data_IF_194872688275
#
_entry.id   IF_194872688275
#
_cell.length_a   1.000
_cell.length_b   1.000
_cell.length_c   1.000
_cell.angle_alpha   90.00
_cell.angle_beta   90.00
_cell.angle_gamma   90.00
#
_symmetry.space_group_name_H-M   'P 1'
#
loop_
_entity.id
_entity.type
_entity.pdbx_description
1 polymer ?
#
# COMPACT_ATOMS: atom_id res chain seq x y z
N UNK A 1 10.24 -5.14 3.38
CA UNK A 1 10.59 -3.23 2.59
C UNK A 1 10.10 -3.29 1.04
N UNK A 2 9.14 -3.97 0.79
CA UNK A 2 8.99 -4.13 -0.48
C UNK A 2 7.99 -2.55 -1.21
N UNK A 3 7.81 -2.30 -0.65
CA UNK A 3 6.67 -0.34 -1.18
C UNK A 3 7.80 0.21 -1.51
N UNK A 4 7.69 1.04 -2.35
CA UNK A 4 8.38 2.37 -2.93
C UNK A 4 7.78 3.43 -1.82
N UNK A 5 9.51 4.22 -1.06
CA UNK A 5 9.54 5.31 0.30
C UNK A 5 9.10 4.35 1.49
N UNK A 6 9.55 3.29 1.68
CA UNK A 6 10.07 2.37 3.33
C UNK A 6 11.39 2.30 2.45
N UNK A 7 11.54 3.42 3.72
CA UNK A 7 13.54 2.72 4.13
C UNK A 7 13.76 1.72 4.88
N UNK A 8 12.86 1.97 6.19
CA UNK A 8 12.81 1.31 7.36
C UNK A 8 11.40 0.58 8.07
N UNK A 9 11.71 -0.19 8.83
CA UNK A 9 10.15 -0.66 9.60
C UNK A 9 10.91 -1.28 10.82
N UNK A 10 10.11 -0.24 11.84
CA UNK A 10 9.82 -0.16 13.35
C UNK A 10 9.70 -1.06 13.91
N UNK A 11 9.88 -1.87 15.10
CA UNK A 11 9.24 -3.33 15.25
C UNK A 11 9.27 -3.55 16.64
N UNK A 12 8.50 -3.48 17.24
CA UNK A 12 8.75 -3.98 19.04
C UNK A 12 8.72 -5.41 19.32
N UNK A 13 9.80 -5.90 20.05
CA UNK A 13 10.14 -7.35 20.23
C UNK A 13 10.43 -7.31 21.61
N UNK A 14 9.40 -8.31 23.21
CA UNK A 14 10.33 -8.64 24.09
C UNK A 14 10.86 -9.81 24.55
N UNK A 15 10.51 -10.58 23.90
CA UNK A 15 11.03 -11.99 23.74
C UNK A 15 12.31 -12.35 22.61
N UNK A 16 13.08 -12.95 22.99
CA UNK A 16 14.61 -13.28 22.01
C UNK A 16 13.92 -13.68 19.88
N UNK A 17 12.93 -14.60 20.60
CA UNK A 17 12.59 -15.52 19.36
C UNK A 17 11.79 -14.73 18.59
N UNK A 18 11.12 -13.66 18.53
CA UNK A 18 10.52 -12.78 18.12
C UNK A 18 11.56 -11.87 17.56
N UNK A 19 12.42 -11.49 17.94
CA UNK A 19 13.64 -10.15 17.69
C UNK A 19 14.33 -11.31 16.40
N UNK A 20 14.80 -12.54 16.44
CA UNK A 20 15.36 -13.16 15.66
C UNK A 20 14.13 -13.32 14.55
N UNK A 21 13.56 -13.63 14.70
CA UNK A 21 12.00 -14.26 13.26
C UNK A 21 11.93 -12.47 13.16
N UNK A 22 12.47 -11.17 13.27
CA UNK A 22 11.61 -10.24 12.62
C UNK A 22 12.80 -9.75 11.88
N UNK A 23 14.41 -10.31 12.29
CA UNK A 23 15.65 -9.66 11.52
C UNK A 23 15.79 -10.83 10.40
N UNK A 24 15.07 -11.97 10.78
CA UNK A 24 15.36 -13.14 9.02
C UNK A 24 13.91 -12.53 8.01
N UNK A 25 13.01 -11.89 8.35
CA UNK A 25 12.10 -11.14 7.76
C UNK A 25 12.72 -10.26 6.68
N UNK A 26 13.79 -9.66 7.40
CA UNK A 26 14.20 -8.51 6.21
C UNK A 26 15.03 -9.28 4.74
N UNK A 27 15.11 -10.46 4.93
CA UNK A 27 15.81 -11.00 3.62
C UNK A 27 14.87 -11.82 3.03
N UNK A 28 13.21 -11.44 3.57
CA UNK A 28 12.44 -12.20 2.77
C UNK A 28 12.00 -11.19 1.46
N UNK A 29 11.73 -11.68 -0.35
CA UNK A 29 11.43 -11.11 -1.28
C UNK A 29 10.39 -11.75 -1.44
N UNK A 30 9.31 -11.02 -1.68
CA UNK A 30 7.91 -11.61 -2.19
C UNK A 30 8.06 -11.59 -4.03
N UNK A 31 7.45 -12.16 -4.38
CA UNK A 31 7.36 -12.27 -5.57
C UNK A 31 5.68 -11.35 -6.31
N UNK A 32 5.84 -10.80 -7.17
CA UNK A 32 4.66 -9.84 -7.49
C UNK A 32 3.13 -10.47 -7.45
N UNK A 33 3.54 -11.91 -7.69
CA UNK A 33 1.88 -12.62 -7.72
C UNK A 33 1.57 -12.83 -6.31
N UNK A 34 2.41 -12.99 -4.84
CA UNK A 34 2.59 -12.48 -3.97
C UNK A 34 1.50 -11.65 -3.25
N UNK A 35 2.54 -10.61 -3.57
CA UNK A 35 2.74 -8.75 -3.50
C UNK A 35 1.49 -8.76 -3.98
N UNK A 36 0.51 -9.22 -4.91
CA UNK A 36 -0.67 -8.62 -5.48
C UNK A 36 -1.78 -9.38 -4.85
N UNK A 37 -1.54 -10.73 -3.96
CA UNK A 37 -2.75 -11.45 -3.49
C UNK A 37 -2.69 -10.84 -1.93
N UNK A 38 -1.34 -10.53 -1.20
CA UNK A 38 -1.51 -9.30 -0.36
C UNK A 38 -2.39 -8.20 -0.28
N UNK A 39 -2.11 -7.41 -1.42
CA UNK A 39 -2.61 -6.44 -1.44
C UNK A 39 -4.16 -6.44 -1.92
N UNK A 40 -4.85 -7.55 -2.40
CA UNK A 40 -5.97 -7.54 -2.55
C UNK A 40 -6.83 -8.16 -1.24
N UNK A 41 -5.94 -9.41 -0.47
CA UNK A 41 -6.47 -9.42 0.95
C UNK A 41 -6.34 -8.20 1.88
N UNK A 42 -5.60 -7.58 1.91
CA UNK A 42 -5.25 -6.17 2.41
C UNK A 42 -6.09 -5.12 2.41
N UNK A 43 -6.66 -4.74 1.31
CA UNK A 43 -7.59 -3.76 0.49
C UNK A 43 -8.62 -3.49 1.87
N UNK A 44 -8.15 -1.73 2.20
CA UNK A 44 -8.98 -1.43 3.25
C UNK A 44 -10.71 -1.14 2.73
N UNK A 45 -11.87 -0.86 3.31
CA UNK A 45 -13.09 -0.46 2.83
C UNK A 45 -13.17 0.78 2.66
N UNK A 46 -13.25 1.39 1.26
CA UNK A 46 -13.31 2.84 0.94
C UNK A 46 -13.98 3.47 2.19
N UNK A 47 -13.55 4.63 2.67
CA UNK A 47 -14.32 5.61 3.17
C UNK A 47 -14.83 6.68 2.40
N UNK A 48 -15.38 7.53 3.07
CA UNK A 48 -15.83 8.58 2.25
C UNK A 48 -14.86 9.51 1.46
N UNK A 49 -13.83 9.57 1.76
CA UNK A 49 -12.61 10.47 1.28
C UNK A 49 -11.94 9.90 0.20
N UNK A 50 -11.55 8.33 0.41
CA UNK A 50 -11.38 7.10 -0.68
C UNK A 50 -12.68 6.90 -1.58
N UNK A 51 -13.52 7.58 -1.36
CA UNK A 51 -14.88 7.31 -2.54
C UNK A 51 -14.58 8.84 -3.06
N UNK A 52 -14.24 9.86 -2.66
CA UNK A 52 -14.23 11.32 -3.70
C UNK A 52 -13.51 10.88 -4.90
N UNK A 53 -12.39 9.90 -4.84
CA UNK A 53 -11.36 10.14 -5.93
C UNK A 53 -12.00 8.96 -6.67
N UNK A 54 -13.13 8.31 -6.91
CA UNK A 54 -13.13 7.29 -7.28
C UNK A 54 -13.54 7.61 -9.25
N UNK A 55 -13.29 7.04 -10.23
CA UNK A 55 -13.39 7.55 -11.45
C UNK A 55 -14.64 7.47 -11.88
N UNK A 56 -15.64 7.52 -11.02
CA UNK A 56 -17.05 8.07 -11.55
C UNK A 56 -17.64 9.47 -10.71
N UNK A 57 -16.91 9.32 -9.68
CA UNK A 57 -16.95 11.11 -8.91
C UNK A 57 -15.71 12.19 -9.61
N UNK A 58 -14.41 11.35 -9.83
CA UNK A 58 -13.92 12.79 -10.71
C UNK A 58 -14.56 12.94 -11.91
N UNK A 59 -15.05 11.92 -12.65
CA UNK A 59 -15.83 12.11 -14.49
C UNK A 59 -16.91 13.29 -13.88
N UNK A 60 -17.79 13.31 -12.46
CA UNK A 60 -18.54 14.16 -12.46
C UNK A 60 -18.23 15.39 -12.23
N UNK A 61 -17.27 15.74 -11.42
CA UNK A 61 -16.13 16.68 -11.08
C UNK A 61 -15.48 17.43 -11.92
N UNK A 62 -15.23 16.69 -13.18
CA UNK A 62 -14.01 16.96 -14.01
C UNK A 62 -15.14 17.18 -15.47
N UNK A 63 -16.32 16.95 -14.98
CA UNK A 63 -17.35 17.22 -16.18
C UNK A 63 -16.63 16.53 -17.53
N UNK A 64 -16.25 15.02 -17.10
CA UNK A 64 -16.49 14.26 -18.35
C UNK A 64 -15.17 14.45 -18.36
N UNK A 65 -13.79 15.14 -18.26
CA UNK A 65 -12.68 15.23 -18.98
C UNK A 65 -11.53 14.49 -18.31
N UNK A 66 -10.96 13.87 -18.42
CA UNK A 66 -9.63 13.48 -18.10
C UNK A 66 -8.34 14.64 -17.65
N UNK A 67 -8.74 14.97 -16.36
CA UNK A 67 -7.53 15.71 -15.72
C UNK A 67 -5.91 15.09 -15.15
N UNK A 68 -5.10 15.47 -14.83
CA UNK A 68 -3.72 14.96 -14.64
C UNK A 68 -3.17 16.13 -13.63
N UNK A 69 -2.57 15.64 -12.75
CA UNK A 69 -1.42 16.83 -11.98
C UNK A 69 -0.91 17.39 -12.70
N UNK A 70 -0.27 18.80 -12.82
CA UNK A 70 0.33 19.60 -12.79
C UNK A 70 2.00 19.02 -13.08
N UNK A 71 2.42 18.82 -14.40
CA UNK A 71 3.62 18.35 -14.23
C UNK A 71 4.01 16.76 -14.18
N UNK A 72 2.57 16.18 -14.37
CA UNK A 72 2.93 14.40 -15.05
C UNK A 72 2.65 14.55 -16.45
#
# INVERSE_FOLDING_TARGET
MARPGVTSTLIGATRQDQMESNIAATGISLSEGQMRRLDEAGKPKPNFSASLVTPQIRRMIFGGRDVTGWGE
#
